data_IF_065458531031
#
_entry.id   IF_065458531031
#
_cell.length_a   1.000
_cell.length_b   1.000
_cell.length_c   1.000
_cell.angle_alpha   90.00
_cell.angle_beta   90.00
_cell.angle_gamma   90.00
#
_symmetry.space_group_name_H-M   'P 1'
#
loop_
_entity.id
_entity.type
_entity.pdbx_description
1 polymer ?
#
# COMPACT_ATOMS: atom_id res chain seq x y z
N UNK A 1 1.76 -6.57 28.47
CA UNK A 1 2.16 -6.91 26.95
C UNK A 1 2.38 -5.62 26.31
N UNK A 2 3.39 -5.01 26.39
CA UNK A 2 3.74 -3.32 25.86
C UNK A 2 2.97 -3.53 24.64
N UNK A 3 2.26 -3.06 24.13
CA UNK A 3 1.29 -2.36 22.74
C UNK A 3 2.68 -1.00 22.29
N UNK A 4 4.02 -1.61 21.82
CA UNK A 4 5.19 -0.99 20.88
C UNK A 4 3.87 0.18 19.87
N UNK A 5 3.63 1.27 20.74
CA UNK A 5 3.54 2.91 20.15
C UNK A 5 5.04 2.76 19.06
N UNK A 6 4.10 2.18 17.53
CA UNK A 6 5.74 2.47 16.65
C UNK A 6 5.51 4.25 16.67
N UNK A 7 7.07 4.25 16.33
CA UNK A 7 6.85 6.07 16.32
C UNK A 7 7.00 6.65 15.32
N UNK A 8 6.90 7.32 14.62
CA UNK A 8 7.02 7.92 13.59
C UNK A 8 8.62 7.96 13.09
N UNK A 9 9.48 7.99 13.70
CA UNK A 9 11.34 7.61 13.04
C UNK A 9 10.72 6.33 12.65
N UNK A 10 10.34 5.19 13.06
CA UNK A 10 10.13 3.72 12.39
C UNK A 10 9.58 3.83 11.52
N UNK A 11 8.90 4.71 10.81
CA UNK A 11 8.13 4.52 9.52
C UNK A 11 8.94 4.90 8.51
N UNK A 12 9.98 5.99 8.98
CA UNK A 12 10.93 7.07 8.24
C UNK A 12 12.09 6.03 7.68
N UNK A 13 12.72 5.16 8.98
CA UNK A 13 13.42 4.07 8.71
C UNK A 13 13.23 2.91 7.65
N UNK A 14 11.85 2.50 8.26
CA UNK A 14 11.39 1.67 7.35
C UNK A 14 10.77 1.98 6.13
N UNK A 15 10.66 2.44 5.57
CA UNK A 15 10.56 3.74 4.21
C UNK A 15 12.08 3.45 3.55
N UNK A 16 12.97 4.22 4.13
CA UNK A 16 14.49 4.19 3.21
C UNK A 16 14.77 2.44 3.23
N UNK A 17 14.62 2.03 4.07
CA UNK A 17 14.71 0.28 3.95
C UNK A 17 14.31 0.03 2.62
N UNK A 18 12.90 0.31 2.03
CA UNK A 18 12.18 -0.32 1.24
C UNK A 18 12.04 0.62 0.23
N UNK A 19 12.53 1.88 -0.28
CA UNK A 19 11.67 2.89 -1.04
C UNK A 19 11.96 2.34 -2.70
N UNK A 20 13.39 1.71 -2.80
CA UNK A 20 13.72 1.49 -4.05
C UNK A 20 12.84 0.36 -4.18
N UNK A 21 12.37 -0.50 -3.75
CA UNK A 21 12.19 -1.70 -3.81
C UNK A 21 10.12 -1.60 -4.91
N UNK A 22 10.14 -2.70 -5.79
CA UNK A 22 9.19 -2.17 -6.35
C UNK A 22 7.64 -3.23 -6.51
N UNK A 23 6.88 -2.93 -6.01
CA UNK A 23 5.63 -3.80 -4.98
C UNK A 23 4.76 -4.04 -6.84
N UNK A 24 4.36 -5.12 -6.74
CA UNK A 24 3.04 -5.32 -7.86
C UNK A 24 2.09 -5.95 -7.46
N UNK A 25 1.46 -5.66 -7.57
CA UNK A 25 -0.29 -5.87 -7.40
C UNK A 25 -0.84 -7.49 -7.60
N UNK A 26 -1.47 -7.85 -7.10
CA UNK A 26 -2.24 -9.28 -7.55
C UNK A 26 -3.69 -9.15 -7.30
N UNK A 27 -4.26 -10.31 -7.87
CA UNK A 27 -5.87 -10.25 -8.15
C UNK A 27 -6.39 -9.48 -8.87
N UNK A 28 -8.03 -9.21 -8.95
CA UNK A 28 -8.71 -8.58 -10.15
C UNK A 28 -9.95 -7.89 -9.21
N UNK A 29 -10.08 -6.76 -9.76
CA UNK A 29 -10.84 -5.49 -9.32
C UNK A 29 -12.65 -6.15 -10.18
N UNK A 30 -13.76 -6.47 -8.61
CA UNK A 30 -15.09 -6.84 -8.79
C UNK A 30 -15.81 -5.95 -8.90
N UNK A 31 -15.52 -4.49 -8.27
CA UNK A 31 -16.44 -3.73 -8.25
C UNK A 31 -16.47 -3.14 -6.80
N UNK A 32 -17.23 -1.82 -6.61
CA UNK A 32 -17.52 -0.78 -5.70
C UNK A 32 -18.96 -0.84 -4.94
N UNK A 33 -18.75 -1.08 -3.83
CA UNK A 33 -20.11 -0.82 -3.12
C UNK A 33 -19.90 0.41 -1.59
N UNK A 34 -20.37 1.51 -2.54
CA UNK A 34 -20.23 2.53 -1.04
C UNK A 34 -19.09 3.40 -1.71
N UNK A 35 -18.34 3.08 -0.53
CA UNK A 35 -16.70 3.50 -0.46
C UNK A 35 -16.34 2.70 -0.54
N UNK A 36 -16.60 0.96 -0.53
CA UNK A 36 -15.35 -0.05 -0.32
C UNK A 36 -15.26 -0.37 -1.50
N UNK A 37 -14.20 -1.22 -2.07
CA UNK A 37 -14.19 -1.75 -3.15
C UNK A 37 -13.41 -3.21 -3.11
N UNK A 38 -14.19 -4.11 -4.21
CA UNK A 38 -13.14 -4.93 -3.77
C UNK A 38 -12.50 -5.79 -5.13
N UNK A 39 -11.55 -6.54 -4.34
CA UNK A 39 -10.35 -7.63 -4.73
C UNK A 39 -10.70 -8.61 -5.12
N UNK A 40 -10.82 -9.73 -6.13
CA UNK A 40 -10.42 -10.65 -5.72
C UNK A 40 -9.13 -11.43 -6.44
N UNK A 41 -8.39 -12.24 -4.91
CA UNK A 41 -7.31 -12.99 -5.09
C UNK A 41 -7.48 -14.44 -6.54
N UNK A 42 -8.39 -14.84 -5.86
CA UNK A 42 -8.71 -16.29 -6.25
C UNK A 42 -10.35 -16.06 -6.53
N UNK A 43 -10.91 -17.68 -6.67
CA UNK A 43 -12.54 -17.57 -7.15
C UNK A 43 -13.01 -17.45 -4.93
N UNK A 44 -12.54 -18.03 -4.73
CA UNK A 44 -12.80 -17.70 -2.98
C UNK A 44 -12.11 -17.02 -1.98
N UNK A 45 -11.30 -16.34 -2.74
CA UNK A 45 -11.11 -15.25 -2.03
C UNK A 45 -11.17 -13.83 -2.11
N UNK A 46 -12.11 -12.95 -1.59
CA UNK A 46 -12.23 -11.67 -2.00
C UNK A 46 -12.27 -10.92 -1.07
N UNK A 47 -11.38 -9.61 -1.11
CA UNK A 47 -11.15 -8.96 -0.04
C UNK A 47 -11.41 -7.35 -0.47
N UNK A 48 -12.46 -6.95 0.60
CA UNK A 48 -12.78 -5.59 0.76
C UNK A 48 -11.68 -4.60 1.10
N UNK A 49 -11.47 -3.79 0.44
CA UNK A 49 -10.41 -2.72 0.31
C UNK A 49 -11.34 -1.19 0.56
N UNK A 50 -10.07 -0.67 1.66
CA UNK A 50 -10.81 0.64 2.01
C UNK A 50 -10.18 1.64 0.74
N UNK A 51 -10.69 3.09 0.46
CA UNK A 51 -10.28 3.70 -0.29
C UNK A 51 -8.95 3.77 -0.49
N UNK A 52 -7.99 4.06 0.86
CA UNK A 52 -6.95 4.61 0.50
C UNK A 52 -5.95 3.32 0.25
N UNK A 53 -6.13 1.49 0.71
CA UNK A 53 -5.83 0.60 0.19
C UNK A 53 -6.07 0.35 -0.97
N UNK A 54 -7.09 0.59 -1.69
CA UNK A 54 -7.49 0.31 -2.90
C UNK A 54 -6.78 1.46 -4.13
N UNK A 55 -6.44 2.38 -3.50
CA UNK A 55 -5.43 3.56 -4.22
C UNK A 55 -4.52 2.82 -4.22
N UNK A 56 -3.62 2.92 -2.80
CA UNK A 56 -2.14 2.14 -2.87
C UNK A 56 -1.75 0.73 -4.06
N UNK A 57 -3.11 0.24 -3.61
CA UNK A 57 -3.09 -1.37 -4.59
C UNK A 57 -2.86 -0.77 -6.41
N UNK A 58 -4.09 -0.11 -6.65
CA UNK A 58 -4.03 0.74 -8.21
C UNK A 58 -2.39 1.30 -8.73
N UNK A 59 -1.48 2.04 -7.46
CA UNK A 59 -0.29 1.83 -7.77
C UNK A 59 0.61 1.12 -7.75
N UNK A 60 0.76 0.15 -7.45
CA UNK A 60 1.58 -0.83 -7.47
C UNK A 60 1.47 -1.94 -8.48
N UNK A 61 1.77 -1.15 -9.60
CA UNK A 61 1.74 -1.47 -11.01
C UNK A 61 2.94 -2.70 -11.27
N UNK A 62 3.83 -3.22 -10.42
CA UNK A 62 5.17 -3.81 -10.79
C UNK A 62 6.22 -2.99 -11.72
N UNK A 63 6.11 -1.38 -11.58
CA UNK A 63 7.07 -0.68 -12.54
C UNK A 63 7.86 0.25 -11.96
N UNK A 64 6.77 0.85 -10.67
CA UNK A 64 7.30 2.16 -10.23
C UNK A 64 7.69 1.76 -8.70
N UNK A 65 8.59 2.23 -8.15
CA UNK A 65 9.43 2.32 -6.83
C UNK A 65 8.04 2.42 -5.55
N UNK A 66 8.38 2.41 -4.66
CA UNK A 66 7.86 2.82 -3.07
C UNK A 66 8.04 4.42 -3.69
N UNK A 67 9.29 4.49 -3.34
CA UNK A 67 9.53 5.93 -3.25
C UNK A 67 8.69 6.97 -4.76
N UNK A 68 8.50 6.44 -5.84
CA UNK A 68 7.63 7.17 -6.58
C UNK A 68 5.99 7.18 -6.85
N UNK A 69 5.91 6.29 -6.03
CA UNK A 69 4.81 5.49 -5.12
C UNK A 69 4.59 7.00 -4.11
N UNK A 70 5.04 6.82 -3.19
CA UNK A 70 4.56 7.84 -2.35
C UNK A 70 4.70 9.34 -3.17
N UNK A 71 5.40 9.82 -3.89
CA UNK A 71 5.94 11.10 -4.61
C UNK A 71 4.81 11.29 -5.56
N UNK A 72 3.80 10.43 -5.63
CA UNK A 72 3.14 10.11 -6.54
C UNK A 72 1.47 10.50 -5.39
N UNK A 73 1.29 10.05 -4.34
CA UNK A 73 0.40 10.37 -3.94
C UNK A 73 0.39 11.23 -3.23
N UNK A 74 1.72 11.95 -2.73
CA UNK A 74 1.83 13.34 -2.24
C UNK A 74 1.33 14.67 -3.34
N UNK A 75 1.37 14.60 -4.30
CA UNK A 75 1.00 15.40 -5.37
C UNK A 75 -0.57 14.96 -5.85
N UNK A 76 -1.00 13.81 -5.86
CA UNK A 76 -2.15 13.81 -5.97
C UNK A 76 -3.14 13.94 -4.98
N UNK A 77 -2.54 14.00 -3.58
CA UNK A 77 -3.49 14.12 -2.24
C UNK A 77 -3.23 16.03 -1.87
N UNK A 78 -2.05 16.44 -2.54
CA UNK A 78 -1.29 17.88 -1.87
C UNK A 78 -0.68 17.80 -0.69
N UNK A 79 -0.60 16.78 -0.32
CA UNK A 79 0.10 16.11 0.85
C UNK A 79 1.86 16.25 1.81
N UNK A 80 2.11 17.12 2.76
CA UNK A 80 4.00 16.42 2.27
C UNK A 80 4.00 14.95 2.49
N UNK A 81 4.98 14.73 1.68
CA UNK A 81 5.55 13.27 1.41
C UNK A 81 5.72 12.40 2.72
N UNK A 82 5.64 13.01 3.86
CA UNK A 82 6.08 12.76 5.37
C UNK A 82 4.80 12.63 6.16
N UNK A 83 3.77 12.91 5.74
CA UNK A 83 2.48 12.63 6.11
C UNK A 83 1.95 11.56 5.13
N UNK A 84 2.57 11.08 3.87
CA UNK A 84 2.51 10.25 3.10
C UNK A 84 2.69 9.04 3.48
N UNK A 85 3.76 8.77 4.02
CA UNK A 85 5.06 7.41 4.51
C UNK A 85 4.27 6.46 5.10
N UNK A 86 3.38 6.86 6.24
CA UNK A 86 2.93 6.18 7.09
C UNK A 86 1.42 5.22 6.63
N UNK A 87 0.78 5.94 6.07
CA UNK A 87 -0.51 5.90 5.28
C UNK A 87 -0.19 4.97 4.28
N UNK A 88 0.76 4.89 3.53
CA UNK A 88 1.09 4.32 2.46
C UNK A 88 2.00 3.17 3.24
N UNK A 89 2.59 2.90 3.84
CA UNK A 89 3.23 1.86 4.75
C UNK A 89 2.34 0.71 4.92
N UNK A 90 1.50 1.25 5.83
CA UNK A 90 0.28 0.70 6.70
C UNK A 90 -0.80 0.00 5.45
N UNK A 91 -0.96 0.72 4.50
CA UNK A 91 -1.55 0.19 3.23
C UNK A 91 -0.66 -1.15 2.79
N UNK A 92 0.45 -0.62 2.27
CA UNK A 92 1.54 -2.14 1.95
C UNK A 92 1.23 -3.25 2.71
N UNK A 93 1.40 -2.74 4.05
CA UNK A 93 1.55 -4.21 5.18
C UNK A 93 0.09 -5.18 5.03
N UNK A 94 -0.85 -3.99 5.42
CA UNK A 94 -2.26 -4.66 4.76
C UNK A 94 -1.99 -5.52 4.11
N UNK A 95 -1.85 -5.07 2.50
CA UNK A 95 -2.16 -5.65 1.44
C UNK A 95 -0.99 -6.63 1.03
N UNK A 96 0.08 -6.42 1.26
CA UNK A 96 0.69 -8.31 1.48
C UNK A 96 1.05 -9.19 2.57
N UNK A 97 0.10 -8.83 3.53
CA UNK A 97 -0.41 -9.47 4.80
C UNK A 97 -1.82 -10.74 4.06
N UNK A 98 -1.90 -10.37 3.01
CA UNK A 98 -3.08 -11.07 2.38
C UNK A 98 -2.68 -11.17 0.62
N UNK A 99 -1.12 -11.20 0.41
CA UNK A 99 -1.12 -11.10 -0.86
C UNK A 99 -1.58 -10.75 -2.28
N UNK A 100 -1.99 -9.66 -1.40
CA UNK A 100 -2.58 -8.66 -2.49
C UNK A 100 -1.71 -7.46 -3.70
N UNK A 101 -0.62 -8.02 -2.66
CA UNK A 101 0.48 -7.01 -3.53
C UNK A 101 2.05 -7.90 -2.73
N UNK A 102 2.59 -8.09 -3.98
CA UNK A 102 4.18 -8.52 -3.61
C UNK A 102 4.93 -7.85 -3.86
N UNK A 103 6.36 -7.31 -2.80
CA UNK A 103 6.94 -6.65 -3.01
C UNK A 103 8.56 -7.38 -3.40
N UNK A 104 8.77 -7.39 -4.59
CA UNK A 104 10.16 -7.89 -5.24
C UNK A 104 11.37 -7.70 -4.45
N UNK A 105 12.52 -8.32 -4.10
CA UNK A 105 13.39 -7.97 -3.91
C UNK A 105 14.45 -7.84 -4.92
N UNK A 106 15.16 -6.65 -4.75
CA UNK A 106 16.54 -6.35 -6.16
C UNK A 106 17.21 -7.67 -6.05
#
# INVERSE_FOLDING_TARGET
MSEEETRPTDFLEKFNNMKEQVPERKGTFLGEEGENFYVALSENEVYELSPLAYYVWLLCDGKNTINEIADRMSRDLKMNINEIIEPLLMALDGLTSVNLVVIKPE
#
